data_IF_048069438861
#
_entry.id   IF_048069438861
#
_cell.length_a   1.000
_cell.length_b   1.000
_cell.length_c   1.000
_cell.angle_alpha   90.00
_cell.angle_beta   90.00
_cell.angle_gamma   90.00
#
_symmetry.space_group_name_H-M   'P 1'
#
loop_
_entity.id
_entity.type
_entity.pdbx_description
1 polymer ?
#
# COMPACT_ATOMS: atom_id res chain seq x y z
N UNK A 1 23.93 -10.32 3.57
CA UNK A 1 22.53 -10.84 3.03
C UNK A 1 21.23 -11.40 4.42
N UNK A 2 20.88 -10.98 5.27
CA UNK A 2 19.87 -11.27 5.89
C UNK A 2 19.02 -12.43 5.82
N UNK A 3 19.43 -13.15 6.29
CA UNK A 3 18.75 -14.69 6.18
C UNK A 3 17.31 -14.93 6.21
N UNK A 4 16.42 -15.12 5.53
CA UNK A 4 14.54 -14.75 5.18
C UNK A 4 14.10 -15.77 6.60
N UNK A 5 13.12 -15.03 7.22
CA UNK A 5 12.62 -15.48 8.73
C UNK A 5 12.19 -16.58 8.20
N UNK A 6 12.16 -17.84 8.70
CA UNK A 6 12.05 -19.42 8.72
C UNK A 6 10.63 -19.43 8.08
N UNK A 7 10.49 -20.26 7.16
CA UNK A 7 9.10 -20.17 6.17
C UNK A 7 8.19 -20.92 7.19
N UNK A 8 8.36 -21.43 8.55
CA UNK A 8 6.95 -21.86 9.69
C UNK A 8 6.51 -20.63 9.75
N UNK A 9 6.60 -19.42 9.49
CA UNK A 9 6.05 -18.10 10.41
C UNK A 9 5.07 -17.84 9.05
N UNK A 10 5.15 -17.79 7.90
CA UNK A 10 4.22 -17.05 6.83
C UNK A 10 2.82 -17.46 6.83
N UNK A 11 2.71 -18.55 7.17
CA UNK A 11 1.53 -19.34 7.40
C UNK A 11 0.28 -18.93 7.91
N UNK A 12 1.27 -17.93 9.06
CA UNK A 12 0.01 -17.68 10.02
C UNK A 12 -0.90 -16.56 10.04
N UNK A 13 -0.33 -15.86 9.26
CA UNK A 13 -1.72 -14.42 8.98
C UNK A 13 -2.33 -14.97 8.05
N UNK A 14 -1.76 -15.58 6.54
CA UNK A 14 -3.02 -16.27 6.22
C UNK A 14 -3.59 -17.03 6.25
N UNK A 15 -3.63 -18.06 7.46
CA UNK A 15 -4.68 -18.84 8.03
C UNK A 15 -5.79 -17.91 9.07
N UNK A 16 -5.26 -17.21 9.79
CA UNK A 16 -5.75 -16.19 10.19
C UNK A 16 -6.91 -15.29 9.48
N UNK A 17 -6.59 -14.95 8.31
CA UNK A 17 -7.46 -14.26 7.58
C UNK A 17 -8.48 -15.32 6.97
N UNK A 18 -8.01 -16.27 6.73
CA UNK A 18 -8.68 -17.43 6.10
C UNK A 18 -10.16 -17.81 7.06
N UNK A 19 -9.37 -18.23 8.47
CA UNK A 19 -10.63 -18.39 9.63
C UNK A 19 -11.30 -17.03 9.65
N UNK A 20 -10.62 -15.96 10.02
CA UNK A 20 -11.91 -14.48 10.20
C UNK A 20 -13.04 -14.69 9.16
N UNK A 21 -12.72 -14.98 7.94
CA UNK A 21 -13.71 -14.88 6.46
C UNK A 21 -14.15 -16.19 6.56
N UNK A 22 -14.08 -17.33 7.53
CA UNK A 22 -14.42 -18.83 7.11
C UNK A 22 -16.01 -18.61 6.88
N UNK A 23 -16.82 -17.92 8.03
CA UNK A 23 -18.55 -17.70 8.22
C UNK A 23 -18.97 -17.64 6.09
N UNK A 24 -18.37 -16.26 5.70
CA UNK A 24 -18.81 -16.03 4.50
C UNK A 24 -18.46 -17.08 3.51
N UNK A 25 -17.25 -17.95 3.26
CA UNK A 25 -16.75 -18.99 2.15
C UNK A 25 -17.64 -20.19 2.75
N UNK A 26 -17.82 -20.28 3.80
CA UNK A 26 -18.73 -22.02 4.56
C UNK A 26 -19.26 -21.71 4.56
N UNK A 27 -20.39 -20.78 5.67
CA UNK A 27 -21.15 -20.80 6.31
C UNK A 27 -20.71 -21.49 7.91
N UNK A 28 -19.98 -21.41 7.98
CA UNK A 28 -19.27 -21.78 9.61
C UNK A 28 -18.29 -20.91 9.95
N UNK A 29 -18.60 -20.47 11.53
CA UNK A 29 -17.18 -19.66 12.08
C UNK A 29 -16.30 -20.07 12.28
N UNK A 30 -15.05 -19.54 12.26
CA UNK A 30 -14.00 -19.98 12.69
C UNK A 30 -12.71 -19.37 13.29
N UNK A 31 -13.84 -17.83 14.06
CA UNK A 31 -13.15 -16.67 14.62
C UNK A 31 -12.22 -17.32 15.79
N UNK A 32 -12.25 -18.53 16.91
CA UNK A 32 -11.75 -18.94 17.42
C UNK A 32 -10.11 -19.47 17.72
N UNK A 33 -10.03 -19.69 16.20
CA UNK A 33 -9.14 -20.22 14.92
C UNK A 33 -8.53 -18.94 14.68
N UNK A 34 -8.76 -17.96 14.18
CA UNK A 34 -8.43 -16.59 13.56
C UNK A 34 -7.40 -16.02 15.01
N UNK A 35 -8.15 -15.60 16.30
CA UNK A 35 -7.70 -15.36 17.60
C UNK A 35 -6.27 -15.92 17.52
N UNK A 36 -6.23 -17.58 17.55
CA UNK A 36 -5.57 -18.48 18.05
C UNK A 36 -4.05 -18.29 17.27
N UNK A 37 -4.22 -18.00 16.06
CA UNK A 37 -3.20 -17.62 14.83
C UNK A 37 -2.39 -15.91 15.20
N UNK A 38 -3.31 -15.19 15.33
CA UNK A 38 -3.18 -13.85 15.48
C UNK A 38 -2.20 -13.82 16.69
N UNK A 39 -2.47 -14.73 18.06
CA UNK A 39 -1.66 -14.62 19.05
C UNK A 39 -0.45 -15.35 18.75
N UNK A 40 -0.27 -15.96 18.30
CA UNK A 40 1.26 -16.56 17.52
C UNK A 40 1.80 -15.90 16.91
N UNK A 41 1.54 -15.03 16.14
CA UNK A 41 1.59 -13.44 15.08
C UNK A 41 2.48 -12.85 16.14
N UNK A 42 1.79 -12.20 16.92
CA UNK A 42 1.62 -11.34 18.58
C UNK A 42 2.93 -11.54 18.70
N UNK A 43 2.84 -13.05 19.30
CA UNK A 43 4.29 -13.19 20.27
C UNK A 43 5.55 -13.69 19.19
N UNK A 44 5.78 -13.43 18.01
CA UNK A 44 7.06 -13.73 17.19
C UNK A 44 7.81 -12.54 17.10
N UNK A 45 7.88 -11.25 17.50
CA UNK A 45 8.70 -10.22 17.94
C UNK A 45 8.61 -9.38 16.88
N UNK A 46 7.89 -9.15 16.07
CA UNK A 46 7.18 -8.32 15.08
C UNK A 46 6.72 -6.51 15.66
N UNK A 47 6.85 -6.16 15.43
CA UNK A 47 6.48 -4.38 15.89
C UNK A 47 6.14 -3.42 14.86
N UNK A 48 4.68 -2.54 15.28
CA UNK A 48 4.19 -1.67 14.40
C UNK A 48 5.49 -0.79 14.15
N UNK A 49 5.49 0.08 12.76
CA UNK A 49 6.45 1.19 12.35
C UNK A 49 5.87 2.01 12.86
N UNK A 50 6.83 3.48 13.83
CA UNK A 50 6.62 4.36 14.86
C UNK A 50 5.60 5.54 13.65
N UNK A 51 6.18 5.44 12.23
CA UNK A 51 5.77 6.24 11.33
C UNK A 51 5.64 5.34 10.15
N UNK A 52 4.16 5.09 9.85
CA UNK A 52 3.32 4.72 8.65
C UNK A 52 3.54 4.98 7.67
N UNK A 53 4.11 5.52 7.06
CA UNK A 53 4.39 6.35 5.59
C UNK A 53 5.51 5.42 5.69
N UNK A 54 6.62 4.92 6.09
CA UNK A 54 8.25 3.98 6.17
C UNK A 54 7.59 2.63 5.81
N UNK A 55 6.43 2.25 6.12
CA UNK A 55 5.94 0.92 5.08
C UNK A 55 5.51 0.99 3.84
N UNK A 56 5.84 2.50 3.21
CA UNK A 56 5.44 2.20 1.97
C UNK A 56 6.74 3.07 1.22
N UNK A 57 7.97 2.93 1.43
CA UNK A 57 8.92 3.82 1.07
C UNK A 57 9.53 2.89 0.55
N UNK A 58 10.75 2.46 -0.46
CA UNK A 58 11.82 2.47 -1.40
C UNK A 58 12.71 1.07 0.15
N UNK A 59 12.69 1.54 1.03
CA UNK A 59 13.78 1.16 2.37
C UNK A 59 12.57 0.08 3.23
N UNK A 60 11.31 0.13 2.60
CA UNK A 60 10.73 -0.89 3.87
C UNK A 60 11.00 -1.73 3.62
N UNK A 61 11.52 -2.64 3.16
CA UNK A 61 12.36 -4.19 3.18
C UNK A 61 13.16 -4.06 5.08
N UNK A 62 13.12 -2.76 5.44
CA UNK A 62 14.05 -2.89 6.69
C UNK A 62 12.43 -2.76 7.90
N UNK A 63 11.64 -3.05 7.14
CA UNK A 63 10.82 -2.71 8.27
C UNK A 63 10.41 -3.65 9.26
N UNK A 64 10.16 -4.24 10.58
CA UNK A 64 9.73 -5.04 11.38
C UNK A 64 8.38 -5.24 11.78
N UNK A 65 7.50 -4.60 11.17
CA UNK A 65 6.19 -4.66 10.90
C UNK A 65 5.48 -5.64 9.52
N UNK A 66 6.57 -5.59 8.48
CA UNK A 66 6.13 -6.26 7.73
C UNK A 66 6.06 -8.22 7.60
N UNK A 67 5.23 -8.92 7.65
CA UNK A 67 5.38 -10.38 7.77
C UNK A 67 5.93 -11.02 6.57
N UNK A 68 5.09 -10.78 5.14
CA UNK A 68 5.34 -11.16 4.14
C UNK A 68 5.17 -10.22 3.18
N UNK A 69 6.29 -9.92 2.42
CA UNK A 69 6.21 -8.82 1.59
C UNK A 69 6.13 -9.30 0.05
N UNK A 70 5.53 -9.05 -1.19
CA UNK A 70 5.62 -9.17 -2.19
C UNK A 70 6.85 -8.26 -2.67
N UNK A 71 8.24 -8.84 -3.18
CA UNK A 71 9.06 -8.19 -3.06
C UNK A 71 9.24 -7.46 -4.34
N UNK A 72 9.81 -6.21 -4.68
CA UNK A 72 9.80 -5.43 -5.81
C UNK A 72 11.60 -4.31 -5.88
N UNK A 73 11.87 -4.61 -6.90
CA UNK A 73 13.79 -3.75 -7.00
C UNK A 73 14.21 -3.33 -7.94
N UNK A 74 14.61 -2.44 -7.83
CA UNK A 74 14.78 -1.24 -9.39
C UNK A 74 15.60 -2.11 -10.65
N UNK A 75 16.42 -3.17 -10.00
CA UNK A 75 17.35 -3.84 -10.72
C UNK A 75 17.29 -4.89 -11.15
N UNK A 76 16.62 -5.72 -9.84
CA UNK A 76 16.83 -7.17 -10.18
C UNK A 76 15.25 -7.96 -10.08
N UNK A 77 13.97 -7.20 -9.49
CA UNK A 77 12.43 -7.56 -9.75
C UNK A 77 11.82 -6.70 -10.24
N UNK A 78 12.14 -6.26 -11.68
CA UNK A 78 11.34 -5.65 -12.28
C UNK A 78 10.57 -6.21 -13.04
N UNK A 79 8.95 -5.35 -12.65
CA UNK A 79 8.06 -5.40 -13.23
C UNK A 79 7.00 -3.83 -13.37
N UNK A 80 5.83 -4.13 -14.50
CA UNK A 80 5.00 -2.95 -14.51
C UNK A 80 4.29 -2.85 -13.54
N UNK A 81 4.16 -4.63 -12.71
CA UNK A 81 2.48 -4.68 -12.11
C UNK A 81 3.49 -3.96 -10.40
N UNK A 82 3.20 -4.39 -9.75
CA UNK A 82 3.33 -4.81 -7.60
C UNK A 82 3.18 -3.55 -7.90
N UNK A 83 4.21 -2.84 -7.09
CA UNK A 83 4.46 -1.90 -6.42
C UNK A 83 4.82 -0.70 -7.59
N UNK A 84 5.23 -0.93 -8.46
CA UNK A 84 5.84 -0.39 -9.86
C UNK A 84 3.94 0.82 -10.31
N UNK A 85 3.40 -0.06 -10.39
CA UNK A 85 1.90 0.33 -10.63
C UNK A 85 1.39 1.63 -9.57
N UNK A 86 1.55 1.17 -8.29
CA UNK A 86 0.98 1.77 -7.15
C UNK A 86 2.02 2.92 -6.47
N UNK A 87 3.05 3.06 -7.58
CA UNK A 87 3.76 4.66 -7.07
C UNK A 87 3.41 5.22 -8.33
N UNK A 88 3.23 5.22 -9.45
CA UNK A 88 3.37 5.19 -10.71
C UNK A 88 1.68 5.74 -10.85
N UNK A 89 0.42 4.96 -10.80
CA UNK A 89 -0.56 5.17 -11.35
C UNK A 89 -1.31 6.75 -10.07
N UNK A 90 -1.56 7.22 -9.26
CA UNK A 90 -1.42 7.79 -8.36
C UNK A 90 -1.13 9.69 -9.03
N UNK A 91 0.04 9.53 -9.15
CA UNK A 91 0.95 10.28 -9.86
C UNK A 91 -0.18 11.28 -11.34
N UNK A 92 -0.42 12.41 -11.14
CA UNK A 92 -1.00 12.64 -12.52
C UNK A 92 -1.44 14.24 -12.42
N UNK A 93 -1.87 15.47 -13.18
CA UNK A 93 -2.22 16.72 -12.94
C UNK A 93 -0.93 17.68 -12.78
N UNK A 94 -1.25 18.39 -11.58
CA UNK A 94 0.17 19.29 -10.99
C UNK A 94 1.25 18.24 -10.13
N UNK A 95 0.70 16.92 -9.75
CA UNK A 95 1.90 16.39 -9.09
C UNK A 95 3.29 16.32 -9.55
N UNK A 96 4.06 16.09 -8.68
CA UNK A 96 5.58 16.08 -9.54
C UNK A 96 6.22 14.48 -9.00
N UNK A 97 6.51 14.05 -10.44
CA UNK A 97 6.99 12.67 -10.28
C UNK A 97 7.67 12.36 -9.16
N UNK A 98 9.30 13.58 -9.85
CA UNK A 98 10.32 13.30 -8.54
C UNK A 98 9.78 13.17 -7.28
N UNK A 99 9.40 14.06 -6.72
CA UNK A 99 8.72 13.94 -5.17
C UNK A 99 8.14 12.04 -4.78
N UNK A 100 7.78 11.36 -5.99
CA UNK A 100 7.35 9.76 -5.65
C UNK A 100 8.71 9.06 -6.23
N UNK A 101 9.97 9.14 -6.63
CA UNK A 101 11.08 8.68 -6.73
C UNK A 101 10.72 8.40 -8.07
N UNK A 102 10.02 8.70 -8.75
CA UNK A 102 10.01 8.11 -10.30
C UNK A 102 10.00 9.45 -11.36
N UNK A 103 10.05 8.56 -12.53
CA UNK A 103 10.70 9.44 -13.65
C UNK A 103 9.17 10.58 -14.79
N UNK A 104 8.02 9.38 -14.35
CA UNK A 104 6.92 10.10 -14.73
C UNK A 104 5.38 9.27 -13.98
N UNK A 105 4.51 9.68 -14.03
CA UNK A 105 3.39 9.42 -13.48
C UNK A 105 2.60 9.07 -14.55
N UNK A 106 1.69 7.81 -14.43
CA UNK A 106 1.11 7.44 -15.13
C UNK A 106 -0.73 7.94 -14.90
N UNK A 107 -1.14 8.36 -14.41
CA UNK A 107 -2.81 9.40 -14.11
C UNK A 107 -3.23 7.76 -14.51
N UNK A 108 -3.31 6.90 -13.32
CA UNK A 108 -3.78 5.85 -13.31
C UNK A 108 -5.00 5.83 -12.26
N UNK A 109 -5.29 5.33 -10.92
CA UNK A 109 -6.37 4.94 -9.66
C UNK A 109 -6.17 6.41 -9.41
N UNK A 110 -6.82 7.03 -8.66
CA UNK A 110 -7.55 8.32 -7.65
C UNK A 110 -8.34 7.57 -6.74
N UNK A 111 -8.72 8.37 -5.34
CA UNK A 111 -9.67 7.82 -4.37
C UNK A 111 -11.35 8.76 -4.89
N UNK A 112 -11.72 7.80 -4.23
CA UNK A 112 -13.80 8.29 -3.64
C UNK A 112 -13.61 9.36 -2.72
N UNK A 113 -14.82 10.30 -3.24
CA UNK A 113 -15.13 11.11 -1.87
C UNK A 113 -15.63 9.63 -0.84
N UNK A 114 -15.85 8.69 -0.94
CA UNK A 114 -16.64 7.76 0.14
C UNK A 114 -15.40 7.01 1.12
N UNK A 115 -14.55 6.70 0.20
CA UNK A 115 -12.77 6.69 0.45
C UNK A 115 -12.37 7.71 1.93
N UNK A 116 -12.03 8.72 0.88
CA UNK A 116 -11.79 10.23 1.18
C UNK A 116 -12.56 10.78 3.12
N UNK A 117 -14.25 9.88 3.35
CA UNK A 117 -14.92 10.52 4.47
C UNK A 117 -14.49 9.65 5.62
N UNK A 118 -13.64 8.39 4.65
CA UNK A 118 -12.82 7.65 6.15
C UNK A 118 -11.71 8.21 6.99
N UNK A 119 -11.69 9.23 6.52
CA UNK A 119 -10.61 10.02 7.37
C UNK A 119 -10.75 11.75 7.74
N UNK A 120 -11.95 11.83 8.48
CA UNK A 120 -12.29 13.31 8.97
C UNK A 120 -11.18 13.98 9.69
N UNK A 121 -10.07 13.11 10.42
CA UNK A 121 -9.34 13.84 10.94
C UNK A 121 -7.82 14.26 9.86
N UNK A 122 -7.54 15.32 9.81
CA UNK A 122 -6.46 15.56 8.77
C UNK A 122 -5.17 15.32 9.59
N UNK A 123 -5.02 15.73 11.21
CA UNK A 123 -3.70 15.07 11.52
C UNK A 123 -3.30 13.44 11.86
N UNK A 124 -4.85 12.54 11.00
CA UNK A 124 -4.34 11.45 11.38
C UNK A 124 -2.77 11.13 9.74
N UNK A 125 -1.99 10.27 10.54
CA UNK A 125 -0.85 10.03 10.25
C UNK A 125 -0.91 9.19 8.65
N UNK A 126 -2.03 8.82 8.67
CA UNK A 126 -3.00 7.79 7.09
C UNK A 126 -3.68 8.81 6.15
N UNK A 127 -3.78 10.21 6.51
CA UNK A 127 -4.05 10.91 5.51
C UNK A 127 -3.74 11.32 4.63
N UNK A 128 -3.31 10.56 3.32
CA UNK A 128 -2.15 11.05 2.76
C UNK A 128 -2.47 11.22 0.96
N UNK A 129 -3.94 12.35 1.37
CA UNK A 129 -4.50 12.88 0.18
C UNK A 129 -3.37 13.79 -0.56
N UNK A 130 -3.62 13.90 -2.32
CA UNK A 130 -3.13 15.36 -2.78
C UNK A 130 -4.55 15.79 -3.06
N UNK A 131 -4.30 17.00 -2.89
CA UNK A 131 -5.97 17.93 -3.12
C UNK A 131 -5.31 18.96 -4.33
N UNK A 132 -4.30 19.43 -4.90
CA UNK A 132 -4.15 21.06 -5.17
C UNK A 132 -4.25 20.54 -6.45
N UNK A 133 -5.32 21.29 -7.05
CA UNK A 133 -5.70 21.01 -8.66
C UNK A 133 -6.85 19.97 -9.15
N UNK A 134 -7.28 19.11 -7.61
CA UNK A 134 -7.83 18.06 -7.83
C UNK A 134 -9.91 18.71 -7.14
N UNK A 135 -10.81 17.70 -7.83
CA UNK A 135 -12.08 17.69 -7.56
C UNK A 135 -11.73 16.30 -6.80
N UNK A 136 -12.33 16.94 -5.38
CA UNK A 136 -13.07 15.03 -4.44
C UNK A 136 -13.80 14.16 -4.94
N UNK A 137 -14.81 14.79 -5.99
CA UNK A 137 -15.61 13.87 -6.52
C UNK A 137 -15.98 14.14 -7.88
N UNK A 138 -15.89 12.83 -8.89
CA UNK A 138 -15.69 12.83 -10.21
C UNK A 138 -17.43 13.02 -10.66
N UNK A 139 -17.77 14.09 -11.21
CA UNK A 139 -18.80 14.83 -11.64
C UNK A 139 -19.01 14.69 -13.00
N UNK A 140 -17.85 13.87 -14.64
CA UNK A 140 -18.18 13.98 -15.58
C UNK A 140 -18.99 12.87 -15.45
N UNK A 141 -20.05 12.37 -16.39
CA UNK A 141 -20.53 10.91 -16.34
C UNK A 141 -20.75 10.84 -18.03
N UNK A 142 -21.08 10.10 -18.84
CA UNK A 142 -21.42 9.51 -19.98
C UNK A 142 -22.23 8.51 -20.19
N UNK A 143 -23.76 8.43 -20.24
CA UNK A 143 -24.48 7.09 -20.28
C UNK A 143 -24.44 6.83 -18.92
N UNK A 144 -24.47 7.59 -17.57
CA UNK A 144 -24.85 7.24 -16.16
C UNK A 144 -23.10 6.15 -16.02
N UNK A 145 -22.23 6.41 -16.54
CA UNK A 145 -20.84 5.71 -16.35
C UNK A 145 -19.42 6.99 -15.92
N UNK A 146 -19.05 7.12 -14.69
CA UNK A 146 -18.23 7.47 -14.37
C UNK A 146 -16.70 7.88 -15.70
N UNK A 147 -16.92 9.31 -16.12
CA UNK A 147 -16.03 9.29 -16.84
C UNK A 147 -14.81 10.21 -16.25
N UNK A 148 -13.70 9.44 -15.97
CA UNK A 148 -12.42 9.98 -15.40
C UNK A 148 -11.88 11.19 -16.57
N UNK A 149 -11.38 12.21 -16.45
CA UNK A 149 -10.87 13.68 -17.16
C UNK A 149 -9.49 12.48 -17.16
N UNK A 150 -9.31 12.76 -18.40
CA UNK A 150 -7.51 12.50 -18.89
C UNK A 150 -6.44 13.62 -18.18
N UNK A 151 -6.99 14.54 -17.81
CA UNK A 151 -6.51 15.41 -17.17
C UNK A 151 -6.03 15.42 -15.96
N UNK A 152 -6.82 14.58 -15.11
CA UNK A 152 -6.39 14.15 -13.90
C UNK A 152 -6.64 15.21 -12.61
N UNK A 153 -7.88 15.79 -12.90
CA UNK A 153 -8.49 16.62 -12.52
C UNK A 153 -9.46 16.41 -11.34
N UNK A 154 -10.01 15.25 -11.22
CA UNK A 154 -11.68 14.39 -10.85
C UNK A 154 -10.89 13.57 -9.87
N UNK A 155 -11.38 13.33 -8.48
CA UNK A 155 -10.83 12.12 -7.43
C UNK A 155 -9.51 12.85 -6.84
N UNK A 156 -9.76 12.90 -5.86
CA UNK A 156 -8.60 13.40 -5.02
C UNK A 156 -7.14 12.25 -5.04
N UNK A 157 -5.65 12.34 -5.04
CA UNK A 157 -5.04 11.55 -5.19
C UNK A 157 -4.93 10.64 -4.04
N UNK A 158 -3.85 10.02 -3.84
CA UNK A 158 -3.26 8.85 -2.69
C UNK A 158 -1.86 8.43 -2.96
N UNK A 159 -0.94 9.68 -1.63
CA UNK A 159 0.15 9.85 -1.82
C UNK A 159 0.93 8.82 -1.30
N UNK A 160 0.14 7.28 -0.95
CA UNK A 160 0.99 6.25 0.21
C UNK A 160 2.01 5.69 -0.19
N UNK A 161 2.20 5.34 -1.81
CA UNK A 161 3.60 4.74 -1.92
C UNK A 161 4.35 5.61 -3.14
N UNK A 162 5.79 5.30 -2.30
CA UNK A 162 6.45 6.28 -2.85
C UNK A 162 8.01 5.15 -3.29
N UNK A 163 8.82 5.57 -4.08
CA UNK A 163 9.95 5.02 -4.71
C UNK A 163 11.15 5.86 -3.69
N UNK A 164 10.83 6.74 -2.66
CA UNK A 164 11.97 7.41 -1.96
C UNK A 164 12.20 6.57 -1.08
N UNK A 165 13.35 6.13 -0.24
CA UNK A 165 13.71 5.91 1.17
C UNK A 165 13.18 7.02 2.15
N UNK A 166 13.27 6.34 3.00
CA UNK A 166 13.15 7.00 4.64
C UNK A 166 14.01 8.66 5.29
N UNK A 167 15.20 7.63 4.08
CA UNK A 167 16.46 9.25 4.11
C UNK A 167 16.25 10.23 2.91
N UNK A 168 14.95 10.03 1.74
CA UNK A 168 14.88 10.53 0.88
C UNK A 168 15.50 10.34 -0.24
N UNK A 169 16.62 9.58 -0.49
CA UNK A 169 17.25 8.54 -1.64
C UNK A 169 16.12 8.10 -2.84
N UNK A 170 16.38 8.44 -3.80
CA UNK A 170 15.31 7.92 -4.86
C UNK A 170 16.04 6.40 -5.26
N UNK A 171 14.77 5.52 -5.15
CA UNK A 171 15.05 4.08 -5.44
C UNK A 171 16.19 3.54 -6.60
N UNK A 172 16.58 2.59 -6.60
CA UNK A 172 18.00 2.00 -7.38
C UNK A 172 17.70 2.31 -8.97
N UNK A 173 16.64 2.22 -9.39
CA UNK A 173 16.57 2.19 -10.66
C UNK A 173 17.22 3.73 -11.24
N UNK A 174 17.88 3.98 -12.48
CA UNK A 174 18.61 4.99 -12.58
C UNK A 174 17.59 6.07 -13.67
N UNK A 175 16.83 4.71 -14.03
CA UNK A 175 15.49 5.45 -15.29
C UNK A 175 14.33 6.00 -14.34
N UNK A 176 14.55 5.90 -13.01
CA UNK A 176 13.21 6.13 -12.29
C UNK A 176 11.69 5.22 -12.87
N UNK A 177 11.64 4.27 -13.37
CA UNK A 177 10.84 3.25 -13.39
C UNK A 177 10.25 2.02 -13.22
N UNK A 178 11.72 1.32 -11.88
CA UNK A 178 10.64 0.44 -11.76
C UNK A 178 11.26 0.63 -10.04
N UNK A 179 10.73 0.16 -9.22
CA UNK A 179 10.65 0.20 -8.00
C UNK A 179 11.41 -0.41 -6.93
N UNK A 180 11.97 0.26 -6.01
CA UNK A 180 12.48 -0.92 -4.89
C UNK A 180 11.16 -0.90 -3.44
N UNK A 181 10.04 -0.15 -3.08
CA UNK A 181 9.28 -0.26 -2.48
C UNK A 181 8.67 -1.45 -2.22
N UNK A 182 8.48 -3.00 -1.78
CA UNK A 182 8.18 -4.07 -1.24
C UNK A 182 6.35 -3.92 -0.84
N UNK A 183 5.76 -4.61 -1.74
CA UNK A 183 4.35 -4.72 -1.52
C UNK A 183 4.20 -5.40 -0.29
N UNK A 184 3.61 -4.81 1.25
CA UNK A 184 3.33 -5.95 2.27
C UNK A 184 2.45 -6.79 2.29
N UNK A 185 1.81 -7.52 1.78
CA UNK A 185 0.74 -8.95 1.86
C UNK A 185 0.08 -9.15 3.03
N UNK A 186 1.04 -9.17 4.09
CA UNK A 186 0.65 -9.32 5.48
C UNK A 186 1.59 -8.42 6.31
N UNK A 187 1.23 -8.09 7.24
CA UNK A 187 1.71 -7.10 8.02
C UNK A 187 1.21 -7.32 9.46
N UNK A 188 1.91 -6.93 10.30
CA UNK A 188 1.37 -6.45 11.58
C UNK A 188 0.25 -5.71 12.25
N UNK A 189 0.07 -4.85 11.45
CA UNK A 189 -1.15 -4.07 11.64
C UNK A 189 -2.81 -4.52 11.20
N UNK A 190 -2.51 -5.56 9.86
CA UNK A 190 -3.66 -6.35 9.59
C UNK A 190 -3.52 -7.40 10.58
N UNK A 191 -2.58 -7.99 11.68
CA UNK A 191 -3.11 -8.94 12.70
C UNK A 191 -3.80 -8.34 13.77
N UNK A 192 -3.75 -7.00 14.27
CA UNK A 192 -4.12 -6.42 14.87
C UNK A 192 -5.54 -6.05 15.08
N UNK A 193 -5.92 -6.33 13.72
CA UNK A 193 -7.46 -6.23 13.49
C UNK A 193 -8.29 -7.08 13.04
N UNK A 194 -7.53 -8.68 13.10
CA UNK A 194 -8.11 -9.60 12.46
C UNK A 194 -8.47 -10.58 14.09
#
# INVERSE_FOLDING_TARGET
MSTPAPIKQQHGPLLAKMYLNAEVYTGQARYSDAVAYCDKILGAGYTLESKYTNLFLADNHLSNEIIFPITSDGKFTTSYGITTFLVHAPVGGSMKPLEFGISGGWGGYRTTSAFVAQFPDTLDGRYLFYTDGQNLSVNDTVNGVIKLSANFTDGWAIAKWRNVTSAGVIGSDPTGTFVDTDYPLFRLGDVYLM
#
